data_IF_230591994976
#
_entry.id   IF_230591994976
#
_cell.length_a   1.000
_cell.length_b   1.000
_cell.length_c   1.000
_cell.angle_alpha   90.00
_cell.angle_beta   90.00
_cell.angle_gamma   90.00
#
_symmetry.space_group_name_H-M   'P 1'
#
loop_
_entity.id
_entity.type
_entity.pdbx_description
1 polymer ?
#
# COMPACT_ATOMS: atom_id res chain seq x y z
N UNK A 1 13.86 4.87 -19.71
CA UNK A 1 13.78 3.84 -20.64
C UNK A 1 13.23 2.95 -19.16
N UNK A 2 12.53 2.03 -18.91
CA UNK A 2 11.55 1.06 -17.94
C UNK A 2 12.37 0.09 -17.65
N UNK A 3 12.17 -0.56 -16.33
CA UNK A 3 12.91 -1.61 -16.12
C UNK A 3 11.90 -2.87 -16.30
N UNK A 4 10.55 -2.66 -16.74
CA UNK A 4 9.79 -3.51 -17.77
C UNK A 4 10.22 -3.73 -18.84
N UNK A 5 10.69 -2.46 -19.78
CA UNK A 5 11.19 -3.26 -21.46
C UNK A 5 12.51 -3.89 -21.42
N UNK A 6 13.40 -4.15 -19.87
CA UNK A 6 14.53 -4.75 -19.97
C UNK A 6 14.21 -5.99 -19.59
N UNK A 7 12.81 -6.86 -18.97
CA UNK A 7 12.07 -8.39 -18.63
C UNK A 7 12.01 -8.75 -20.30
N UNK A 8 12.23 -9.79 -20.36
CA UNK A 8 12.85 -10.58 -21.65
C UNK A 8 10.77 -11.09 -21.48
N UNK A 9 10.36 -11.52 -22.55
CA UNK A 9 9.13 -11.62 -23.33
C UNK A 9 8.46 -12.99 -23.45
N UNK A 10 9.62 -14.24 -23.04
CA UNK A 10 9.09 -15.04 -23.84
C UNK A 10 8.36 -16.26 -22.49
N UNK A 11 7.06 -17.06 -23.06
CA UNK A 11 6.30 -17.72 -21.87
C UNK A 11 6.84 -18.07 -21.00
N UNK A 12 8.06 -19.02 -21.02
CA UNK A 12 9.07 -19.77 -20.01
C UNK A 12 9.48 -18.88 -19.01
N UNK A 13 9.51 -17.52 -18.85
CA UNK A 13 10.23 -16.18 -17.94
C UNK A 13 9.63 -16.55 -16.32
N UNK A 14 10.23 -16.37 -15.55
CA UNK A 14 10.42 -17.14 -14.37
C UNK A 14 9.62 -18.57 -14.15
N UNK A 15 9.90 -19.31 -14.79
CA UNK A 15 9.92 -20.76 -14.36
C UNK A 15 10.93 -21.64 -13.95
N UNK A 16 11.91 -21.39 -14.86
CA UNK A 16 12.92 -22.68 -14.35
C UNK A 16 14.03 -21.67 -14.45
N UNK A 17 14.81 -20.66 -14.44
CA UNK A 17 15.52 -19.71 -14.06
C UNK A 17 15.41 -18.53 -12.82
N UNK A 18 16.42 -18.81 -11.99
CA UNK A 18 16.83 -17.27 -11.17
C UNK A 18 16.98 -16.11 -12.05
N UNK A 19 16.19 -15.07 -12.13
CA UNK A 19 16.72 -14.17 -12.99
C UNK A 19 17.60 -13.51 -12.21
N UNK A 20 18.10 -13.47 -12.52
CA UNK A 20 20.23 -12.84 -12.11
C UNK A 20 19.29 -11.26 -12.32
N UNK A 21 18.68 -10.87 -10.98
CA UNK A 21 18.46 -9.13 -10.68
C UNK A 21 19.71 -7.89 -11.28
N UNK A 22 19.10 -7.61 -12.09
CA UNK A 22 20.28 -6.17 -12.46
C UNK A 22 19.59 -5.57 -11.49
N UNK A 23 19.95 -4.16 -10.31
CA UNK A 23 19.53 -3.67 -9.91
C UNK A 23 20.19 -2.15 -10.54
N UNK A 24 18.87 -1.48 -11.65
CA UNK A 24 18.99 -0.01 -12.36
C UNK A 24 18.57 0.79 -11.16
N UNK A 25 18.83 0.97 -10.07
CA UNK A 25 18.81 2.44 -9.40
C UNK A 25 17.71 2.77 -9.48
N UNK A 26 16.45 2.19 -9.64
CA UNK A 26 15.22 3.11 -9.72
C UNK A 26 14.18 2.45 -8.81
N UNK A 27 13.60 3.60 -8.46
CA UNK A 27 12.66 3.21 -7.52
C UNK A 27 11.56 2.13 -7.92
N UNK A 28 10.77 1.56 -6.35
CA UNK A 28 9.60 1.08 -7.18
C UNK A 28 8.62 1.58 -7.95
N UNK A 29 8.48 3.26 -7.44
CA UNK A 29 7.48 4.41 -7.61
C UNK A 29 7.85 4.76 -9.26
N UNK A 30 9.01 4.42 -9.20
CA UNK A 30 10.06 5.69 -10.96
C UNK A 30 9.51 4.56 -11.57
N UNK A 31 9.95 3.59 -11.60
CA UNK A 31 9.61 1.81 -12.50
C UNK A 31 8.19 1.72 -12.66
N UNK A 32 6.96 2.10 -11.57
CA UNK A 32 5.71 1.86 -11.84
C UNK A 32 5.34 2.72 -13.17
N UNK A 33 5.68 4.18 -12.52
CA UNK A 33 4.94 5.05 -13.49
C UNK A 33 6.09 5.26 -14.53
N UNK A 34 6.96 4.55 -15.02
CA UNK A 34 7.68 4.76 -16.34
C UNK A 34 6.89 3.43 -17.16
N UNK A 35 6.70 2.03 -16.25
CA UNK A 35 5.84 1.30 -17.24
C UNK A 35 4.77 1.39 -17.42
N UNK A 36 3.78 2.67 -17.13
CA UNK A 36 2.47 2.75 -17.59
C UNK A 36 2.44 3.67 -18.81
N UNK A 37 3.86 4.30 -19.27
CA UNK A 37 3.89 4.39 -21.11
C UNK A 37 3.02 5.86 -21.05
N UNK A 38 2.39 6.76 -20.14
CA UNK A 38 1.17 7.65 -20.10
C UNK A 38 0.00 7.11 -20.85
N UNK A 39 -0.36 6.84 -21.02
CA UNK A 39 -1.98 6.11 -21.39
C UNK A 39 -2.70 6.25 -19.30
N UNK A 40 -3.47 7.22 -19.59
CA UNK A 40 -4.31 7.40 -18.29
C UNK A 40 -4.90 6.12 -18.19
N UNK A 41 -4.42 5.07 -17.14
CA UNK A 41 -4.76 4.48 -16.38
C UNK A 41 -5.83 4.59 -15.67
N UNK A 42 -6.98 4.42 -15.88
CA UNK A 42 -8.26 4.69 -14.98
C UNK A 42 -7.95 4.99 -12.89
N UNK A 43 -7.58 6.15 -12.38
CA UNK A 43 -7.14 6.30 -11.24
C UNK A 43 -7.97 5.30 -10.54
N UNK A 44 -7.61 4.26 -9.95
CA UNK A 44 -8.28 3.20 -9.15
C UNK A 44 -7.65 2.86 -7.97
N UNK A 45 -7.70 4.37 -7.18
CA UNK A 45 -6.69 4.20 -6.10
C UNK A 45 -7.62 4.25 -5.10
N UNK A 46 -9.12 4.18 -5.43
CA UNK A 46 -10.63 4.35 -4.23
C UNK A 46 -11.03 3.06 -4.13
N UNK A 47 -11.48 2.86 -2.74
CA UNK A 47 -12.32 1.42 -2.88
C UNK A 47 -14.02 1.96 -3.73
N UNK A 48 -14.61 1.58 -4.57
CA UNK A 48 -15.09 1.68 -5.55
C UNK A 48 -16.99 2.12 -4.51
N UNK A 49 -16.65 1.94 -3.15
CA UNK A 49 -17.96 2.43 -2.46
C UNK A 49 -17.76 3.63 -1.49
N UNK A 50 -16.43 4.09 -1.32
CA UNK A 50 -15.86 4.49 -0.54
C UNK A 50 -15.46 6.27 -1.36
N UNK A 51 -16.03 7.40 -0.15
CA UNK A 51 -15.74 8.71 -0.88
C UNK A 51 -14.96 9.46 0.07
N UNK A 52 -13.83 7.97 0.73
CA UNK A 52 -12.34 8.63 1.23
C UNK A 52 -11.33 8.97 0.56
N UNK A 53 -10.13 9.58 1.11
CA UNK A 53 -9.04 9.57 0.44
C UNK A 53 -8.92 8.49 -0.56
N UNK A 54 -8.11 8.98 -1.30
CA UNK A 54 -7.21 8.14 -2.32
C UNK A 54 -6.20 7.55 -1.77
N UNK A 55 -5.70 6.07 -1.80
CA UNK A 55 -5.51 5.33 -0.90
C UNK A 55 -5.25 5.24 0.93
N UNK A 56 -6.11 5.80 1.19
CA UNK A 56 -6.86 5.95 2.39
C UNK A 56 -5.46 6.89 2.84
N UNK A 57 -5.84 8.15 2.32
CA UNK A 57 -4.41 9.00 2.73
C UNK A 57 -3.06 8.80 3.36
N UNK A 58 -2.82 7.45 2.97
CA UNK A 58 -1.63 6.44 3.39
C UNK A 58 -0.69 6.21 2.37
N UNK A 59 -1.03 6.80 1.56
CA UNK A 59 -0.04 6.23 0.24
C UNK A 59 -0.21 7.18 -0.78
N UNK A 60 0.82 7.02 -1.91
CA UNK A 60 0.77 7.78 -3.32
C UNK A 60 0.05 6.63 -4.43
N UNK A 61 -1.05 7.48 -5.19
CA UNK A 61 -1.61 7.15 -6.41
C UNK A 61 -0.79 6.81 -7.49
N UNK A 62 -0.27 5.90 -8.27
CA UNK A 62 0.58 5.67 -8.55
C UNK A 62 -0.10 4.84 -9.88
N UNK A 63 -0.46 4.93 -11.11
CA UNK A 63 -1.13 4.23 -12.52
C UNK A 63 -2.54 3.65 -11.75
N UNK A 64 -2.72 4.11 -10.48
CA UNK A 64 -4.22 3.50 -10.52
C UNK A 64 -3.93 2.57 -9.61
N UNK A 65 -2.92 2.65 -8.66
CA UNK A 65 -2.78 1.58 -8.11
C UNK A 65 -1.93 2.37 -6.54
N UNK A 66 -2.23 1.77 -5.36
CA UNK A 66 -1.66 2.43 -4.03
C UNK A 66 -0.07 1.66 -3.53
N UNK A 67 0.57 3.17 -3.49
CA UNK A 67 2.08 2.47 -3.18
C UNK A 67 1.75 3.38 -1.68
N UNK A 68 1.85 2.31 -0.99
CA UNK A 68 2.06 3.02 0.73
C UNK A 68 3.18 3.34 1.68
N UNK A 69 2.65 4.48 2.17
CA UNK A 69 4.19 4.52 2.74
C UNK A 69 4.88 4.16 3.72
N UNK A 70 6.27 4.02 3.96
CA UNK A 70 6.75 3.22 4.22
C UNK A 70 6.92 4.47 5.39
N UNK A 71 6.60 3.80 6.96
CA UNK A 71 7.32 4.83 8.01
C UNK A 71 7.92 3.89 8.37
N UNK A 72 9.46 3.90 7.86
CA UNK A 72 10.65 3.29 8.82
C UNK A 72 10.89 4.21 10.19
N UNK A 73 9.76 3.00 10.62
CA UNK A 73 10.37 3.04 12.70
C UNK A 73 11.46 2.65 13.67
N UNK A 74 12.61 3.42 13.66
CA UNK A 74 14.38 2.06 14.11
C UNK A 74 13.53 1.57 15.39
N UNK A 75 12.59 1.82 16.33
CA UNK A 75 12.56 0.95 17.14
C UNK A 75 11.64 -0.04 16.99
N UNK A 76 10.56 0.11 16.13
CA UNK A 76 9.36 -0.95 15.47
C UNK A 76 9.78 -1.07 14.01
N UNK A 77 11.05 -2.07 13.51
CA UNK A 77 10.83 -2.19 12.00
C UNK A 77 10.10 -2.59 11.10
N UNK A 78 9.08 -3.83 11.88
CA UNK A 78 7.81 -4.31 11.20
C UNK A 78 6.87 -3.62 10.89
N UNK A 79 6.90 -2.23 11.57
CA UNK A 79 5.48 -1.81 11.15
C UNK A 79 5.38 -1.32 9.71
N UNK A 80 3.73 -1.44 9.11
CA UNK A 80 4.11 -1.43 8.16
C UNK A 80 2.48 -1.42 7.86
N UNK A 81 2.37 -0.58 6.27
CA UNK A 81 1.14 -0.18 6.06
C UNK A 81 0.77 -1.01 5.03
N UNK A 82 0.03 -1.37 4.55
CA UNK A 82 -0.64 -2.71 3.61
C UNK A 82 -1.82 -2.47 2.82
N UNK A 83 -2.38 -2.93 1.67
CA UNK A 83 -3.63 -3.28 1.59
C UNK A 83 -3.37 -2.33 -0.14
N UNK A 84 -4.70 -2.99 -0.41
CA UNK A 84 -4.67 -1.95 -2.18
C UNK A 84 -5.09 -0.90 -2.35
N UNK A 85 -5.25 -0.16 -1.55
CA UNK A 85 -5.72 1.00 -0.87
C UNK A 85 -5.50 2.19 0.45
N UNK A 86 -4.11 0.96 0.94
CA UNK A 86 -3.50 1.58 2.36
C UNK A 86 -4.39 1.58 3.27
N UNK A 87 -5.22 0.49 3.48
CA UNK A 87 -6.29 0.89 4.59
C UNK A 87 -5.99 -0.17 5.68
N UNK A 88 -4.95 -1.24 5.92
CA UNK A 88 -4.78 -1.97 6.95
C UNK A 88 -3.11 -1.36 7.35
N UNK A 89 -2.88 -1.70 8.36
CA UNK A 89 -1.79 -1.90 9.02
C UNK A 89 -1.21 -3.04 10.21
N UNK A 90 -0.50 -2.95 10.90
CA UNK A 90 0.05 -3.65 12.07
C UNK A 90 0.60 -3.26 13.45
N UNK A 91 -0.25 -1.69 13.62
CA UNK A 91 0.06 -0.71 14.57
C UNK A 91 -0.75 0.10 14.99
N UNK A 92 -1.98 0.06 14.47
CA UNK A 92 -3.02 1.02 14.84
C UNK A 92 -4.14 0.31 15.65
N UNK A 93 -3.08 -1.00 16.72
CA UNK A 93 -4.11 -1.49 17.55
C UNK A 93 -3.31 -1.64 18.96
N UNK A 94 -4.08 -2.17 20.19
CA UNK A 94 -3.48 -2.11 21.37
C UNK A 94 -2.84 -3.70 22.01
N UNK A 95 -1.89 -3.73 22.38
CA UNK A 95 -1.29 -5.24 23.10
C UNK A 95 -0.22 -5.88 22.38
N UNK A 96 -0.08 -6.82 22.79
CA UNK A 96 0.97 -8.06 22.58
C UNK A 96 0.92 -8.44 21.42
N UNK A 97 -0.34 -8.47 20.85
CA UNK A 97 -0.18 -9.09 19.09
C UNK A 97 -0.50 -8.23 18.70
N UNK A 98 -0.25 -6.49 18.51
CA UNK A 98 -0.87 -5.66 17.67
C UNK A 98 0.04 -5.51 16.53
N UNK A 99 1.07 -5.99 16.86
CA UNK A 99 2.36 -6.40 15.54
C UNK A 99 2.29 -7.63 14.41
N UNK A 100 1.23 -8.25 14.45
CA UNK A 100 0.48 -9.58 14.17
C UNK A 100 -0.51 -9.28 13.02
N UNK A 101 -0.66 -7.87 12.62
CA UNK A 101 -1.95 -7.92 11.14
C UNK A 101 -1.97 -8.19 10.34
N UNK A 102 -2.93 -7.88 9.18
CA UNK A 102 -3.15 -6.81 9.21
C UNK A 102 -4.56 -6.58 10.00
N UNK A 103 -5.01 -4.92 10.27
CA UNK A 103 -5.86 -4.29 11.22
C UNK A 103 -6.16 -3.40 10.06
N UNK A 104 -7.48 -3.27 10.18
CA UNK A 104 -8.68 -2.23 9.35
C UNK A 104 -8.27 -0.99 10.05
N UNK A 105 -8.73 0.24 9.31
CA UNK A 105 -8.70 1.58 9.85
C UNK A 105 -9.84 2.07 10.21
N UNK A 106 -10.71 1.42 9.19
CA UNK A 106 -12.27 1.24 9.52
C UNK A 106 -12.83 0.79 10.64
N UNK A 107 -12.14 -0.32 11.64
CA UNK A 107 -12.63 -0.82 12.39
C UNK A 107 -12.35 0.01 13.66
N UNK A 108 -11.50 0.66 13.45
CA UNK A 108 -10.46 1.52 14.32
C UNK A 108 -11.26 2.98 14.61
N UNK A 109 -11.63 3.32 13.53
CA UNK A 109 -12.99 4.76 13.24
C UNK A 109 -13.96 4.57 14.00
N UNK A 110 -14.61 3.45 13.69
CA UNK A 110 -15.92 3.05 14.44
C UNK A 110 -15.67 2.84 15.50
N UNK A 111 -14.40 2.30 16.41
CA UNK A 111 -14.38 1.91 17.95
C UNK A 111 -14.50 3.45 18.59
N UNK A 112 -13.69 4.27 17.84
CA UNK A 112 -13.43 5.62 18.29
C UNK A 112 -14.79 6.60 18.57
N UNK A 113 -15.70 6.24 17.49
CA UNK A 113 -16.81 6.66 17.13
C UNK A 113 -18.13 6.12 18.32
N UNK A 114 -17.95 5.34 18.59
CA UNK A 114 -18.72 4.57 19.52
C UNK A 114 -18.49 4.85 21.26
N UNK A 115 -17.19 5.18 20.68
CA UNK A 115 -16.75 5.72 22.37
C UNK A 115 -17.07 6.97 22.27
N UNK A 116 -16.63 7.73 21.96
CA UNK A 116 -16.80 9.54 21.84
C UNK A 116 -18.49 9.44 22.29
N UNK A 117 -19.18 8.60 20.85
CA UNK A 117 -20.67 8.58 21.59
C UNK A 117 -21.20 8.26 22.64
N UNK A 118 -20.49 7.14 23.36
CA UNK A 118 -21.10 6.98 24.42
C UNK A 118 -20.45 7.53 25.80
N UNK A 119 -19.80 8.78 25.83
CA UNK A 119 -19.06 10.03 26.61
C UNK A 119 -20.32 10.81 26.06
N UNK A 120 -21.04 11.15 25.72
CA UNK A 120 -22.03 12.08 25.52
C UNK A 120 -22.33 12.42 27.07
N UNK A 121 -22.03 13.53 27.69
CA UNK A 121 -21.97 14.33 29.42
C UNK A 121 -23.72 14.53 29.82
N UNK A 122 -23.86 13.94 31.18
CA UNK A 122 -24.77 14.29 31.72
C UNK A 122 -25.51 15.79 31.41
#
# INVERSE_FOLDING_TARGET
>A
MCFSAHLPLYENYCEKQRINHTDYGMSFEDNAECACSGDKIMSDCQPPESTGPECSGRGSCVCGRCFCDEQPDPENPSKTIMGDYCEYDNFSCSGPKCNEGPYSIHDLTAYEDNVTSSWGNP
#
